data_IF_089765664308
#
_entry.id   IF_089765664308
#
_cell.length_a   1.000
_cell.length_b   1.000
_cell.length_c   1.000
_cell.angle_alpha   90.00
_cell.angle_beta   90.00
_cell.angle_gamma   90.00
#
_symmetry.space_group_name_H-M   'P 1'
#
loop_
_entity.id
_entity.type
_entity.pdbx_description
1 polymer ?
#
# COMPACT_ATOMS: atom_id res chain seq x y z
N UNK A 1 -11.43 -10.23 -10.60
CA UNK A 1 -10.11 -11.36 -10.19
C UNK A 1 -11.10 -12.19 -9.29
N UNK A 2 -11.34 -13.41 -9.23
CA UNK A 2 -11.62 -14.36 -7.79
C UNK A 2 -10.26 -15.12 -7.70
N UNK A 3 -10.36 -14.85 -6.38
CA UNK A 3 -9.14 -15.30 -5.25
C UNK A 3 -9.79 -16.38 -4.38
N UNK A 4 -9.31 -17.75 -4.28
CA UNK A 4 -9.70 -18.93 -3.90
C UNK A 4 -9.00 -19.06 -2.70
N UNK A 5 -9.40 -18.82 -1.42
CA UNK A 5 -8.56 -18.76 -0.62
C UNK A 5 -8.65 -19.85 0.64
N UNK A 6 -9.31 -21.04 0.25
CA UNK A 6 -9.13 -22.06 1.13
C UNK A 6 -8.13 -23.12 1.37
N UNK A 7 -7.32 -23.46 2.14
CA UNK A 7 -6.58 -24.16 2.10
C UNK A 7 -4.81 -23.48 1.70
N UNK A 8 -4.84 -22.31 1.81
CA UNK A 8 -3.53 -21.48 1.55
C UNK A 8 -2.97 -21.25 2.36
N UNK A 9 -1.30 -21.82 2.18
CA UNK A 9 0.08 -21.10 2.97
C UNK A 9 0.14 -20.18 3.90
N UNK A 10 -0.20 -19.10 3.22
CA UNK A 10 0.14 -17.78 3.91
C UNK A 10 -0.97 -17.53 4.72
N UNK A 11 -2.17 -18.38 4.21
CA UNK A 11 -3.26 -17.88 5.93
C UNK A 11 -3.05 -18.87 7.07
N UNK A 12 -2.07 -20.35 6.82
CA UNK A 12 -1.82 -20.90 7.97
C UNK A 12 -0.65 -20.43 8.45
N UNK A 13 0.35 -19.27 8.39
CA UNK A 13 0.98 -18.59 9.24
C UNK A 13 0.75 -18.41 10.95
N UNK A 14 1.17 -18.81 11.83
CA UNK A 14 0.67 -18.88 12.79
C UNK A 14 1.77 -18.00 13.62
N UNK A 15 1.28 -17.43 14.63
CA UNK A 15 1.89 -16.11 15.17
C UNK A 15 3.53 -17.10 16.06
N UNK A 16 3.36 -18.44 16.34
CA UNK A 16 4.97 -18.59 16.65
C UNK A 16 5.67 -19.02 15.92
N UNK A 17 5.43 -19.12 14.58
CA UNK A 17 6.45 -18.59 13.65
C UNK A 17 6.68 -16.71 13.09
N UNK A 18 6.06 -16.02 14.03
CA UNK A 18 6.72 -14.77 13.83
C UNK A 18 7.74 -14.84 14.37
N UNK A 19 9.42 -14.62 13.82
CA UNK A 19 10.07 -14.51 14.40
C UNK A 19 11.12 -12.83 14.65
N UNK A 20 11.10 -12.47 16.05
CA UNK A 20 11.46 -11.56 16.21
C UNK A 20 13.19 -11.37 15.87
N UNK A 21 13.74 -12.21 15.60
CA UNK A 21 15.25 -12.20 14.94
C UNK A 21 15.37 -11.80 13.49
N UNK A 22 14.20 -12.36 12.88
CA UNK A 22 14.00 -11.90 11.39
C UNK A 22 13.48 -10.59 11.33
N UNK A 23 12.84 -10.38 11.83
CA UNK A 23 12.23 -9.01 11.88
C UNK A 23 13.39 -7.98 12.01
N UNK A 24 14.57 -7.84 13.10
CA UNK A 24 15.55 -7.27 13.43
C UNK A 24 16.30 -7.33 11.67
N UNK A 25 16.53 -7.85 11.10
CA UNK A 25 17.27 -7.96 10.00
C UNK A 25 16.72 -7.13 8.85
N UNK A 26 15.13 -6.60 9.23
CA UNK A 26 14.96 -5.67 7.83
C UNK A 26 14.16 -4.60 8.13
N UNK A 27 14.42 -3.45 7.27
CA UNK A 27 13.64 -2.01 7.81
C UNK A 27 12.52 -1.64 7.68
N UNK A 28 12.01 -2.29 6.96
CA UNK A 28 10.41 -2.59 6.72
C UNK A 28 9.86 -3.56 6.89
N UNK A 29 8.53 -3.67 7.56
CA UNK A 29 7.61 -4.65 7.20
C UNK A 29 6.45 -4.66 6.58
N UNK A 30 6.25 -4.89 5.47
CA UNK A 30 4.92 -4.78 4.76
C UNK A 30 3.71 -6.09 4.93
N UNK A 31 2.56 -5.62 5.17
CA UNK A 31 1.32 -6.22 5.72
C UNK A 31 0.38 -6.46 5.02
N UNK A 32 -0.15 -7.03 4.38
CA UNK A 32 -1.41 -6.96 3.29
C UNK A 32 -2.60 -7.42 3.70
N UNK A 33 -3.73 -6.75 3.85
CA UNK A 33 -4.84 -6.64 4.37
C UNK A 33 -5.43 -7.99 3.94
N UNK A 34 -5.03 -8.91 2.89
CA UNK A 34 -5.51 -10.34 2.91
C UNK A 34 -4.79 -11.44 3.85
N UNK A 35 -4.24 -10.75 5.00
CA UNK A 35 -3.31 -12.03 5.35
C UNK A 35 -4.22 -11.49 6.90
N UNK A 36 -5.12 -10.46 7.14
CA UNK A 36 -6.09 -10.12 8.74
C UNK A 36 -7.44 -11.09 8.28
N UNK A 37 -7.71 -11.76 7.34
CA UNK A 37 -9.00 -12.04 6.81
C UNK A 37 -9.32 -13.36 7.37
N UNK A 38 -8.43 -14.24 8.05
CA UNK A 38 -8.75 -15.25 8.61
C UNK A 38 -7.66 -15.62 9.53
N UNK A 39 -7.93 -16.58 10.46
CA UNK A 39 -7.12 -16.90 11.55
C UNK A 39 -6.34 -18.46 10.95
N UNK A 40 -5.07 -18.59 11.51
CA UNK A 40 -4.24 -17.85 12.44
C UNK A 40 -3.17 -16.58 11.55
N UNK A 41 -3.35 -16.71 10.27
CA UNK A 41 -2.27 -15.37 9.72
C UNK A 41 -3.11 -14.35 10.35
N UNK A 42 -4.30 -14.03 10.88
CA UNK A 42 -4.54 -12.38 11.40
C UNK A 42 -3.55 -12.21 12.62
N UNK A 43 -3.68 -13.18 13.42
CA UNK A 43 -2.80 -12.81 14.73
C UNK A 43 -1.33 -12.62 15.04
N UNK A 44 -1.18 -13.64 13.58
CA UNK A 44 0.59 -13.47 13.33
C UNK A 44 1.01 -12.27 13.15
N UNK A 45 0.13 -11.29 11.58
CA UNK A 45 0.31 -9.85 11.50
C UNK A 45 0.30 -9.11 12.40
N UNK A 46 -0.60 -9.22 13.58
CA UNK A 46 -0.70 -8.48 14.22
C UNK A 46 0.22 -8.52 15.53
N UNK A 47 0.75 -9.85 15.25
CA UNK A 47 2.20 -9.94 16.73
C UNK A 47 3.32 -9.70 15.72
N UNK A 48 3.45 -9.82 14.17
CA UNK A 48 4.85 -9.04 13.35
C UNK A 48 4.76 -7.34 13.61
N UNK A 49 3.38 -6.92 13.69
CA UNK A 49 3.48 -5.51 13.52
C UNK A 49 3.77 -4.93 15.03
N UNK A 50 2.88 -5.78 15.86
CA UNK A 50 3.48 -5.23 17.10
C UNK A 50 5.02 -5.25 17.42
N UNK A 51 6.00 -6.65 17.40
CA UNK A 51 7.01 -6.81 17.19
C UNK A 51 7.73 -5.49 16.87
N UNK A 52 7.83 -5.44 15.42
CA UNK A 52 7.81 -4.21 14.88
C UNK A 52 8.40 -2.81 15.08
N UNK A 53 7.06 -2.45 15.76
CA UNK A 53 7.14 -1.54 16.45
C UNK A 53 8.24 -0.92 17.47
N UNK A 54 7.90 -2.07 18.24
CA UNK A 54 8.89 -2.14 19.76
C UNK A 54 10.87 -1.94 19.28
N UNK A 55 10.65 -2.73 17.82
CA UNK A 55 12.16 -2.87 17.68
C UNK A 55 12.67 -1.77 16.97
N UNK A 56 11.73 -0.69 16.31
CA UNK A 56 11.66 0.05 15.26
C UNK A 56 12.21 -0.11 13.89
N UNK A 57 11.20 -1.22 13.49
CA UNK A 57 11.15 -1.32 12.30
C UNK A 57 9.78 -0.81 11.55
N UNK A 58 9.84 -0.24 10.35
CA UNK A 58 8.77 0.82 9.72
C UNK A 58 7.51 -0.38 9.06
N UNK A 59 6.79 -0.40 9.96
CA UNK A 59 5.26 -1.23 9.41
C UNK A 59 4.52 -0.25 8.26
N UNK A 60 4.10 -1.19 7.41
CA UNK A 60 3.44 -0.77 6.15
C UNK A 60 2.00 -1.37 5.85
N UNK A 61 1.28 -0.27 5.84
CA UNK A 61 -0.20 -1.58 5.63
C UNK A 61 -0.54 -1.27 4.34
N UNK A 62 -0.44 -2.34 3.55
CA UNK A 62 -0.93 -2.30 2.07
C UNK A 62 -3.16 -3.12 2.65
N UNK A 63 -3.86 -2.46 2.22
CA UNK A 63 -5.37 -2.91 2.27
C UNK A 63 -5.57 -3.63 1.54
N UNK A 64 -5.18 -3.83 0.39
CA UNK A 64 -5.54 -4.94 -0.73
C UNK A 64 -6.58 -5.91 -0.60
N UNK A 65 -8.03 -4.91 -0.16
CA UNK A 65 -8.90 -5.56 -0.26
C UNK A 65 -9.63 -6.67 -1.00
N UNK A 66 -10.24 -7.47 -0.66
CA UNK A 66 -10.97 -8.54 -1.55
C UNK A 66 -11.97 -9.19 -1.13
N UNK A 67 -13.14 -8.94 -1.72
CA UNK A 67 -14.68 -9.04 -0.45
C UNK A 67 -14.91 -10.65 -0.40
N UNK A 68 -14.30 -11.43 -1.01
CA UNK A 68 -14.49 -12.84 -1.39
C UNK A 68 -14.29 -13.21 0.07
N UNK A 69 -13.00 -13.07 0.69
CA UNK A 69 -12.04 -13.42 1.95
C UNK A 69 -13.01 -12.76 3.43
N UNK A 70 -13.70 -12.22 3.49
CA UNK A 70 -14.46 -11.40 4.50
C UNK A 70 -16.07 -11.48 4.91
N UNK A 71 -16.36 -12.19 5.84
CA UNK A 71 -17.89 -12.13 6.11
C UNK A 71 -18.95 -11.11 6.03
N UNK A 72 -17.97 -9.90 6.77
CA UNK A 72 -18.68 -8.64 6.96
C UNK A 72 -18.24 -7.53 6.52
N UNK A 73 -18.72 -6.43 6.28
CA UNK A 73 -17.96 -4.86 6.23
C UNK A 73 -17.53 -4.34 7.78
N UNK A 74 -18.35 -5.04 8.54
CA UNK A 74 -18.02 -4.33 10.41
C UNK A 74 -17.04 -5.64 10.45
N UNK A 75 -16.25 -6.45 10.37
CA UNK A 75 -15.12 -7.52 10.59
C UNK A 75 -14.02 -6.50 9.76
N UNK A 76 -14.27 -6.26 8.56
CA UNK A 76 -13.18 -5.34 7.52
C UNK A 76 -12.74 -4.21 8.80
N UNK A 77 -14.25 -3.50 8.71
CA UNK A 77 -13.34 -1.75 9.35
C UNK A 77 -12.70 -2.14 10.91
N UNK A 78 -13.21 -3.25 11.53
CA UNK A 78 -12.28 -3.82 12.94
C UNK A 78 -10.74 -4.04 12.65
N UNK A 79 -10.56 -5.24 12.31
CA UNK A 79 -9.39 -5.64 11.27
C UNK A 79 -8.09 -4.49 10.85
N UNK A 80 -8.97 -3.82 9.72
CA UNK A 80 -8.06 -3.22 8.85
C UNK A 80 -7.72 -1.89 9.88
N UNK A 81 -8.91 -0.96 10.80
CA UNK A 81 -8.41 0.12 11.88
C UNK A 81 -7.18 -0.27 12.09
N UNK A 82 -7.85 -1.37 13.28
CA UNK A 82 -6.45 -1.62 14.48
C UNK A 82 -5.08 -1.84 13.40
N UNK A 83 -4.84 -2.38 12.70
CA UNK A 83 -3.40 -2.70 12.16
C UNK A 83 -3.28 -0.87 11.57
N UNK A 84 -4.12 -0.51 10.61
CA UNK A 84 -3.83 0.99 10.35
C UNK A 84 -3.17 1.76 11.88
N UNK A 85 -3.74 1.81 12.96
CA UNK A 85 -3.15 2.15 14.17
C UNK A 85 -1.80 1.77 13.93
N UNK A 86 -1.08 0.68 14.13
CA UNK A 86 -0.15 0.01 14.18
C UNK A 86 0.88 0.63 12.88
N UNK A 87 0.36 1.13 11.62
CA UNK A 87 1.26 1.53 10.56
C UNK A 87 1.97 3.14 10.97
N UNK A 88 3.29 2.83 10.01
CA UNK A 88 3.91 4.00 9.78
C UNK A 88 3.38 4.54 8.22
N UNK A 89 2.81 3.44 7.18
CA UNK A 89 2.55 3.89 6.17
C UNK A 89 1.36 3.15 6.18
N UNK A 90 0.27 3.49 4.86
CA UNK A 90 -0.97 3.20 4.60
C UNK A 90 -0.57 3.57 3.23
N UNK A 91 -0.98 1.87 2.58
CA UNK A 91 -1.39 2.37 1.12
C UNK A 91 -3.03 1.74 0.83
N UNK A 92 -3.73 2.58 -0.09
CA UNK A 92 -4.90 1.90 -0.11
C UNK A 92 -5.69 2.46 -1.35
N UNK A 93 -6.79 2.20 -1.79
CA UNK A 93 -7.62 2.77 -2.95
C UNK A 93 -8.97 3.36 -2.18
N UNK A 94 -9.34 4.78 -2.60
CA UNK A 94 -10.81 5.28 -1.59
C UNK A 94 -11.65 4.12 -0.64
N UNK A 95 -12.19 3.13 -2.19
CA UNK A 95 -13.00 2.42 -1.13
C UNK A 95 -12.25 1.51 0.02
N UNK A 96 -10.99 0.99 -0.36
CA UNK A 96 -10.76 0.33 0.70
C UNK A 96 -10.31 1.53 2.14
N UNK A 97 -10.04 2.49 1.90
CA UNK A 97 -10.07 3.33 3.02
C UNK A 97 -11.59 3.70 3.31
N UNK A 98 -12.74 3.62 3.14
CA UNK A 98 -13.82 3.88 3.50
C UNK A 98 -14.30 2.32 3.90
N UNK A 99 -13.90 1.35 3.68
CA UNK A 99 -13.65 0.52 4.68
C UNK A 99 -13.03 0.42 5.84
N UNK A 100 -12.19 0.89 5.91
CA UNK A 100 -10.78 0.90 6.81
C UNK A 100 -11.75 1.81 8.19
N UNK A 101 -12.02 3.08 7.79
CA UNK A 101 -12.48 4.17 8.86
C UNK A 101 -13.94 3.95 8.73
N UNK A 102 -14.84 2.39 8.83
CA UNK A 102 -16.56 2.47 8.92
C UNK A 102 -17.03 2.49 10.42
N UNK A 103 -15.49 2.24 11.14
CA UNK A 103 -16.05 2.32 12.66
C UNK A 103 -15.64 3.61 13.56
N UNK A 104 -14.32 4.41 12.48
CA UNK A 104 -13.72 5.36 13.66
C UNK A 104 -13.84 6.73 12.76
N UNK A 105 -14.29 6.50 11.52
CA UNK A 105 -15.09 7.92 10.49
C UNK A 105 -15.90 7.61 9.79
N UNK A 106 -17.28 7.07 10.60
CA UNK A 106 -18.09 6.36 9.57
C UNK A 106 -19.08 7.58 8.20
N UNK A 107 -18.65 6.76 7.29
CA UNK A 107 -19.33 7.99 5.86
C UNK A 107 -18.29 8.82 5.35
N UNK A 108 -16.93 8.54 6.62
CA UNK A 108 -16.04 9.97 5.31
C UNK A 108 -15.77 9.29 4.19
N UNK A 109 -15.83 10.28 3.18
CA UNK A 109 -14.91 10.29 1.48
C UNK A 109 -13.91 11.38 1.41
N UNK A 110 -13.56 12.24 1.89
CA UNK A 110 -12.92 13.04 1.86
C UNK A 110 -10.82 12.64 2.07
N UNK A 111 -10.30 12.74 1.38
CA UNK A 111 -8.86 12.28 1.49
C UNK A 111 -8.17 12.96 2.51
N UNK A 112 -8.32 14.23 2.91
CA UNK A 112 -7.63 15.54 3.70
C UNK A 112 -8.44 14.85 5.13
N UNK A 113 -9.57 14.94 5.83
CA UNK A 113 -10.18 14.05 6.87
C UNK A 113 -9.55 12.90 7.29
N UNK A 114 -9.65 11.89 6.52
CA UNK A 114 -8.50 11.18 6.45
C UNK A 114 -7.14 11.00 6.83
N UNK A 115 -6.19 11.71 6.48
CA UNK A 115 -4.88 11.58 6.60
C UNK A 115 -5.13 12.84 7.94
N UNK A 116 -5.68 13.46 8.45
CA UNK A 116 -5.65 14.08 9.70
C UNK A 116 -5.62 13.24 10.71
N UNK A 117 -6.82 12.29 10.12
CA UNK A 117 -7.27 11.19 11.43
C UNK A 117 -6.12 10.52 11.27
N UNK A 118 -5.20 9.74 10.71
CA UNK A 118 -4.08 8.71 10.70
C UNK A 118 -3.18 9.53 11.18
N UNK A 119 -2.69 10.54 10.86
CA UNK A 119 -1.59 11.24 10.55
C UNK A 119 -1.90 11.69 12.28
N UNK A 120 -2.87 11.86 12.74
CA UNK A 120 -2.49 12.10 14.23
C UNK A 120 -2.51 10.93 15.27
N UNK A 121 -2.22 9.89 14.92
CA UNK A 121 -2.25 8.71 15.69
C UNK A 121 -0.58 7.97 15.26
N UNK A 122 -0.53 7.38 14.02
CA UNK A 122 1.46 7.23 13.62
C UNK A 122 1.28 7.30 12.69
N UNK A 123 0.92 7.60 11.67
CA UNK A 123 0.53 7.02 10.47
C UNK A 123 1.83 8.61 9.80
N UNK A 124 2.74 8.06 8.70
CA UNK A 124 3.86 9.34 8.46
C UNK A 124 3.42 9.53 6.98
N UNK A 125 2.74 8.38 6.21
CA UNK A 125 2.84 8.52 5.25
C UNK A 125 1.35 7.70 4.59
N UNK A 126 0.17 8.37 4.06
CA UNK A 126 -0.52 8.08 3.47
C UNK A 126 -1.17 8.02 2.02
N UNK A 127 -1.31 6.86 1.24
CA UNK A 127 -1.27 6.97 0.03
C UNK A 127 -2.58 6.68 -0.26
N UNK A 128 -3.56 7.64 -1.23
CA UNK A 128 -5.12 7.12 -1.54
C UNK A 128 -5.21 7.37 -2.97
N UNK A 129 -5.18 6.05 -3.35
CA UNK A 129 -5.30 5.85 -4.94
C UNK A 129 -7.06 5.74 -5.75
N UNK A 130 -7.11 6.39 -6.68
CA UNK A 130 -7.97 6.93 -7.76
C UNK A 130 -8.09 6.21 -8.77
N UNK A 131 -7.66 5.29 -8.57
CA UNK A 131 -7.52 4.58 -10.42
C UNK A 131 -7.26 5.16 -11.44
N UNK A 132 -7.90 5.69 -12.46
CA UNK A 132 -7.52 6.08 -13.67
C UNK A 132 -7.21 7.89 -13.34
N UNK A 133 -7.59 8.41 -11.86
CA UNK A 133 -7.78 9.72 -11.61
C UNK A 133 -5.98 9.81 -10.72
N UNK A 134 -5.42 8.55 -10.87
CA UNK A 134 -4.18 9.51 -9.87
C UNK A 134 -4.62 8.87 -8.24
N UNK A 135 -3.72 9.25 -7.58
CA UNK A 135 -3.36 9.06 -6.10
C UNK A 135 -3.09 10.76 -5.29
N UNK A 136 -3.64 10.90 -4.41
CA UNK A 136 -3.76 11.48 -3.54
C UNK A 136 -2.52 10.82 -2.09
N UNK A 137 -1.55 11.48 -2.09
CA UNK A 137 -0.40 11.37 -0.83
C UNK A 137 -0.17 12.49 -0.09
N UNK A 138 -0.37 12.17 1.38
CA UNK A 138 0.08 12.82 2.24
C UNK A 138 1.45 13.09 3.01
N UNK A 139 2.17 13.07 3.37
CA UNK A 139 3.54 12.68 3.94
C UNK A 139 3.40 13.50 5.08
N UNK A 140 3.60 13.09 6.62
CA UNK A 140 3.48 14.00 8.13
C UNK A 140 5.02 14.97 7.66
N UNK A 141 4.58 16.42 8.11
CA UNK A 141 6.03 16.86 8.12
C UNK A 141 6.45 17.55 7.00
N UNK A 142 6.17 17.00 5.73
CA UNK A 142 6.37 17.51 4.34
C UNK A 142 5.47 17.89 3.28
N UNK A 143 4.53 17.40 3.29
CA UNK A 143 3.36 17.93 2.97
C UNK A 143 1.90 16.90 2.09
N UNK A 144 1.74 17.41 0.93
CA UNK A 144 0.83 16.95 0.35
C UNK A 144 1.24 16.63 -1.27
N UNK A 145 0.85 15.76 -2.02
CA UNK A 145 1.15 15.03 -3.25
C UNK A 145 0.11 15.28 -3.84
N UNK A 146 -0.09 15.45 -5.26
CA UNK A 146 -0.81 14.83 -6.35
C UNK A 146 -0.37 14.12 -7.47
N UNK A 147 -0.27 12.80 -7.64
CA UNK A 147 0.01 12.24 -8.00
C UNK A 147 -0.81 11.48 -9.66
N UNK A 148 -0.54 12.10 -10.82
CA UNK A 148 -1.38 11.43 -12.04
C UNK A 148 -0.61 10.78 -12.34
N UNK A 149 -1.45 9.39 -13.07
CA UNK A 149 -1.12 8.30 -13.42
C UNK A 149 -0.31 8.62 -14.98
N UNK A 150 0.76 8.32 -15.47
CA UNK A 150 1.74 7.95 -16.75
C UNK A 150 0.21 7.29 -17.84
N UNK A 151 -0.15 7.91 -18.66
CA UNK A 151 -0.56 7.19 -20.06
C UNK A 151 -0.56 6.19 -20.46
N UNK A 152 -1.16 5.23 -20.48
CA UNK A 152 -0.71 3.77 -21.26
C UNK A 152 -2.23 3.20 -21.53
N UNK A 153 -2.03 2.59 -22.36
CA UNK A 153 -3.14 1.59 -22.48
C UNK A 153 -3.37 0.34 -21.88
N UNK A 154 -4.38 0.28 -20.77
CA UNK A 154 -4.62 -0.39 -19.87
C UNK A 154 -5.45 -2.01 -20.64
N UNK A 155 -4.37 -2.95 -19.87
CA UNK A 155 -4.88 -4.09 -20.40
C UNK A 155 -5.50 -5.08 -19.29
N UNK A 156 -4.79 -4.34 -18.13
CA UNK A 156 -5.86 -5.08 -16.38
C UNK A 156 -5.84 -3.68 -15.47
N UNK A 157 -6.26 -4.47 -14.63
CA UNK A 157 -6.75 -3.81 -13.27
C UNK A 157 -5.36 -4.43 -12.46
N UNK A 158 -5.29 -4.92 -12.17
CA UNK A 158 -4.37 -6.21 -10.91
C UNK A 158 -3.31 -5.57 -11.03
N UNK A 159 -2.55 -5.70 -10.19
CA UNK A 159 -0.76 -5.72 -10.05
C UNK A 159 -0.22 -3.97 -9.88
N UNK A 160 -0.99 -3.40 -10.23
CA UNK A 160 -0.99 -1.66 -10.31
C UNK A 160 -0.32 -0.73 -8.70
N UNK A 161 -1.41 -1.25 -8.17
CA UNK A 161 -1.01 -1.59 -6.54
C UNK A 161 0.07 -1.94 -5.94
N UNK A 162 0.37 -3.01 -6.13
CA UNK A 162 1.43 -3.76 -5.41
C UNK A 162 2.68 -3.30 -6.07
N UNK A 163 2.81 -2.77 -7.54
CA UNK A 163 3.79 -2.05 -8.03
C UNK A 163 3.75 -0.53 -8.18
N UNK A 164 2.92 -0.08 -7.54
CA UNK A 164 3.00 1.36 -6.97
C UNK A 164 3.95 0.96 -5.54
N UNK A 165 2.85 0.47 -4.65
CA UNK A 165 3.91 0.22 -3.46
C UNK A 165 5.78 -0.23 -3.15
N UNK A 166 5.74 -1.12 -4.33
CA UNK A 166 6.98 -2.11 -4.17
C UNK A 166 7.78 -0.99 -4.80
N UNK A 167 7.25 -0.14 -5.80
CA UNK A 167 8.23 1.55 -6.67
C UNK A 167 8.53 2.04 -5.29
N UNK A 168 7.61 2.77 -5.03
CA UNK A 168 7.85 3.50 -3.83
C UNK A 168 8.65 3.15 -2.62
N UNK A 169 8.63 2.23 -2.05
CA UNK A 169 9.09 1.53 -0.66
C UNK A 169 10.63 1.46 -1.22
N UNK A 170 10.74 1.09 -2.70
CA UNK A 170 12.12 0.62 -2.86
C UNK A 170 12.85 1.89 -3.13
N UNK A 171 12.16 2.95 -3.72
CA UNK A 171 12.96 4.02 -3.76
C UNK A 171 13.41 5.43 -2.59
N UNK A 172 12.27 4.77 -1.28
CA UNK A 172 12.54 5.24 -0.21
C UNK A 172 13.64 4.68 0.73
N UNK A 173 13.72 3.55 0.72
CA UNK A 173 15.15 2.70 0.72
C UNK A 173 16.27 2.79 0.17
N UNK A 174 16.02 3.48 -0.55
CA UNK A 174 17.39 3.91 -1.61
C UNK A 174 17.58 5.77 -1.15
N UNK A 175 16.73 6.40 -0.61
CA UNK A 175 17.01 7.69 -0.21
C UNK A 175 16.56 8.28 -0.49
N UNK A 176 15.33 8.23 -1.95
CA UNK A 176 14.70 9.14 -2.98
C UNK A 176 13.82 10.31 -2.42
N UNK A 177 13.94 11.13 -2.71
CA UNK A 177 12.71 12.43 -2.63
C UNK A 177 11.48 11.54 -2.51
N UNK A 178 10.60 12.25 -1.77
CA UNK A 178 8.95 11.38 -1.95
C UNK A 178 8.50 11.82 -3.38
N UNK A 179 9.05 12.78 -4.01
CA UNK A 179 8.67 13.31 -5.45
C UNK A 179 9.17 12.51 -6.47
N UNK A 180 10.37 12.01 -6.17
CA UNK A 180 11.35 11.13 -7.32
C UNK A 180 10.21 9.23 -6.73
N UNK A 181 10.09 8.85 -5.82
CA UNK A 181 9.33 7.82 -5.66
C UNK A 181 7.75 7.88 -5.55
N UNK A 182 7.32 9.05 -5.46
CA UNK A 182 6.09 8.71 -6.32
C UNK A 182 5.68 8.82 -7.79
N UNK A 183 6.99 9.42 -8.13
CA UNK A 183 6.97 9.58 -9.93
C UNK A 183 7.32 8.04 -10.27
N UNK A 184 8.55 7.20 -9.64
CA UNK A 184 8.50 6.44 -9.97
C UNK A 184 7.34 4.92 -9.35
N UNK A 185 6.64 5.35 -8.46
CA UNK A 185 5.71 4.31 -7.91
C UNK A 185 4.49 4.66 -9.57
N UNK A 186 3.90 5.73 -9.31
CA UNK A 186 2.92 5.76 -10.88
C UNK A 186 3.24 5.45 -11.85
N UNK A 187 4.77 5.54 -12.36
CA UNK A 187 5.08 4.62 -13.53
C UNK A 187 5.39 2.98 -13.07
N UNK A 188 5.74 2.36 -11.85
CA UNK A 188 5.23 1.04 -12.10
C UNK A 188 3.67 0.60 -12.20
N UNK A 189 3.37 1.18 -11.74
CA UNK A 189 1.95 0.40 -11.99
C UNK A 189 1.15 1.15 -12.98
N UNK A 190 1.65 2.09 -14.08
CA UNK A 190 1.25 2.28 -15.16
C UNK A 190 1.63 0.92 -16.34
N UNK A 191 3.07 0.39 -16.13
CA UNK A 191 4.01 -0.07 -16.59
C UNK A 191 2.76 -1.90 -16.40
N UNK A 192 2.69 -2.22 -15.03
CA UNK A 192 2.11 -3.20 -14.66
C UNK A 192 0.54 -3.41 -15.44
N UNK A 193 -0.19 -2.01 -15.27
CA UNK A 193 -1.55 -2.31 -16.07
C UNK A 193 -1.50 -2.62 -17.45
N UNK A 194 -0.43 -2.06 -17.76
CA UNK A 194 -0.14 -2.29 -19.69
C UNK A 194 0.60 -3.57 -19.49
N UNK A 195 1.00 -4.50 -19.02
CA UNK A 195 1.35 -5.84 -18.81
C UNK A 195 0.38 -6.63 -19.24
N UNK A 196 0.48 -8.20 -19.03
CA UNK A 196 0.04 -9.42 -19.19
C UNK A 196 0.12 -9.55 -18.14
N UNK A 197 1.10 -10.18 -17.25
CA UNK A 197 1.49 -10.40 -15.90
C UNK A 197 1.43 -9.34 -14.79
N UNK A 198 2.04 -9.80 -13.74
CA UNK A 198 2.01 -9.26 -12.44
C UNK A 198 3.86 -9.22 -12.31
N UNK A 199 3.89 -10.27 -11.34
CA UNK A 199 5.07 -10.86 -10.75
C UNK A 199 6.47 -10.78 -12.23
N UNK A 200 5.66 -11.65 -13.10
CA UNK A 200 6.71 -11.66 -14.10
C UNK A 200 7.18 -10.34 -15.43
N UNK A 201 6.27 -10.01 -15.12
CA UNK A 201 6.64 -8.36 -15.64
C UNK A 201 6.79 -7.27 -14.94
N UNK A 202 7.34 -7.26 -13.42
CA UNK A 202 7.86 -6.30 -12.45
C UNK A 202 9.01 -5.80 -13.65
N UNK A 203 9.03 -4.48 -13.61
CA UNK A 203 10.39 -4.10 -13.80
C UNK A 203 11.00 -3.97 -12.84
N UNK A 204 12.60 -3.79 -13.35
CA UNK A 204 14.00 -4.03 -12.32
C UNK A 204 13.67 -2.54 -12.61
N UNK A 205 14.77 -1.88 -11.44
CA UNK A 205 15.06 -0.34 -11.34
C UNK A 205 15.38 0.29 -12.93
N UNK A 206 16.24 -0.02 -13.83
CA UNK A 206 16.89 0.84 -14.57
C UNK A 206 15.57 0.59 -15.59
N UNK A 207 15.17 -0.50 -16.09
CA UNK A 207 13.74 -0.40 -16.76
C UNK A 207 12.21 0.58 -16.04
N UNK A 208 12.58 0.68 -14.64
CA UNK A 208 11.74 1.43 -14.34
C UNK A 208 12.46 3.14 -14.40
N UNK A 209 13.25 3.13 -14.66
CA UNK A 209 13.31 4.53 -14.42
C UNK A 209 14.08 5.12 -16.20
N UNK A 210 14.53 4.15 -16.94
CA UNK A 210 13.78 4.30 -18.44
C UNK A 210 12.55 5.10 -18.80
N UNK A 211 11.86 3.91 -18.25
CA UNK A 211 10.17 4.28 -18.80
C UNK A 211 9.78 5.84 -18.19
N UNK A 212 10.28 6.31 -17.27
CA UNK A 212 9.66 7.07 -16.58
C UNK A 212 10.18 8.86 -16.75
N UNK A 213 11.09 8.31 -17.20
CA UNK A 213 12.15 9.65 -17.87
C UNK A 213 11.70 10.00 -18.95
N UNK A 214 11.37 9.12 -20.36
CA UNK A 214 10.77 9.09 -21.66
C UNK A 214 8.86 8.93 -21.01
N UNK A 215 8.48 8.57 -20.45
CA UNK A 215 6.99 9.24 -20.03
C UNK A 215 6.96 10.49 -19.59
N UNK A 216 7.94 11.09 -18.56
CA UNK A 216 7.85 12.61 -18.10
C UNK A 216 8.54 13.47 -18.94
N UNK A 217 9.45 13.25 -20.29
CA UNK A 217 9.45 13.82 -21.35
C UNK A 217 8.84 14.14 -21.91
N UNK A 218 7.70 13.35 -22.31
CA UNK A 218 6.02 13.06 -23.28
C UNK A 218 5.23 14.10 -22.64
N UNK A 219 4.81 13.28 -21.58
CA UNK A 219 3.86 13.95 -20.97
C UNK A 219 3.93 15.21 -19.60
N UNK A 220 5.04 15.54 -19.40
CA UNK A 220 5.44 16.43 -18.51
C UNK A 220 5.67 15.70 -16.90
N UNK A 221 5.62 16.27 -15.63
CA UNK A 221 5.52 15.87 -14.52
C UNK A 221 4.49 15.58 -14.11
N UNK A 222 4.28 14.03 -13.75
CA UNK A 222 3.27 13.68 -13.01
C UNK A 222 3.39 13.59 -11.67
N UNK A 223 3.72 14.28 -10.40
CA UNK A 223 4.09 14.90 -9.03
C UNK A 223 3.74 16.18 -9.15
N UNK A 224 2.75 16.53 -8.21
CA UNK A 224 2.62 18.07 -7.71
C UNK A 224 2.80 18.12 -6.35
N UNK A 225 3.54 18.52 -5.54
CA UNK A 225 3.87 19.01 -4.44
C UNK A 225 2.71 20.08 -4.16
N UNK A 226 1.44 20.16 -2.83
CA UNK A 226 0.69 21.24 -2.84
C UNK A 226 1.52 21.72 -1.61
#
# INVERSE_FOLDING_TARGET
ILMYRNGVADLALSPDEVDEENLKKTKMLLISGTALSASPSREAAFKAAAIARRIGVTVIFDVDYRPQNWKSKDEIAVYYSLLAQQADAIFCSREEMNLTEGVCLPGNSDDGISAEYWMSMNVKVLVIKHGKNGSHAFVKDDGIYEVRPFPVKLLKSFGGGDGYAAAFLSSIAEGKSFTQAFSLASACAAMLVASQSCSADMPDMARLCSFEQQAVATYGEMVKRL
#
